data_IF_381991545357
#
_entry.id   IF_381991545357
#
_cell.length_a   1.000
_cell.length_b   1.000
_cell.length_c   1.000
_cell.angle_alpha   90.00
_cell.angle_beta   90.00
_cell.angle_gamma   90.00
#
_symmetry.space_group_name_H-M   'P 1'
#
loop_
_entity.id
_entity.type
_entity.pdbx_description
1 polymer ?
#
# COMPACT_ATOMS: atom_id res chain seq x y z
N UNK A 1 -20.48 5.10 -1.82
CA UNK A 1 -19.69 3.74 -1.28
C UNK A 1 -18.87 3.86 -0.01
N UNK A 2 -18.39 3.13 0.47
CA UNK A 2 -17.78 3.03 1.80
C UNK A 2 -16.06 2.67 1.50
N UNK A 3 -15.62 4.19 1.51
CA UNK A 3 -13.87 3.55 1.88
C UNK A 3 -13.20 2.82 2.90
N UNK A 4 -12.13 2.18 2.59
CA UNK A 4 -11.44 1.19 3.25
C UNK A 4 -10.28 2.03 3.15
N UNK A 5 -9.41 2.35 4.79
CA UNK A 5 -8.00 2.61 4.21
C UNK A 5 -7.67 2.09 5.69
N UNK A 6 -5.83 1.61 5.19
CA UNK A 6 -5.34 1.24 6.15
C UNK A 6 -3.63 1.60 6.16
N UNK A 7 -3.55 2.38 7.21
CA UNK A 7 -1.95 2.76 7.10
C UNK A 7 -1.04 1.62 7.60
N UNK A 8 0.36 2.42 6.97
CA UNK A 8 1.69 1.54 7.23
C UNK A 8 2.67 1.99 8.42
N UNK A 9 2.39 3.42 8.57
CA UNK A 9 2.91 4.29 9.03
C UNK A 9 2.69 5.30 9.77
N UNK A 10 3.29 5.92 10.86
CA UNK A 10 2.66 7.56 11.42
C UNK A 10 2.01 8.67 10.63
N UNK A 11 2.97 8.62 9.73
CA UNK A 11 2.41 9.64 9.14
C UNK A 11 1.33 9.76 7.80
N UNK A 12 1.75 8.62 7.42
CA UNK A 12 -0.23 8.48 6.48
C UNK A 12 -1.07 7.73 7.45
N UNK A 13 -1.19 7.63 8.70
CA UNK A 13 -1.80 7.44 9.58
C UNK A 13 -2.75 8.77 10.21
N UNK A 14 -1.58 9.79 10.14
CA UNK A 14 -2.70 11.01 10.40
C UNK A 14 -3.04 11.53 9.16
N UNK A 15 -2.38 11.44 7.59
CA UNK A 15 -2.59 12.15 6.70
C UNK A 15 -4.14 11.44 6.40
N UNK A 16 -4.42 10.02 6.33
CA UNK A 16 -5.50 9.83 6.01
C UNK A 16 -6.68 9.50 7.15
N UNK A 17 -6.15 9.68 8.36
CA UNK A 17 -7.11 10.22 9.16
C UNK A 17 -8.22 11.57 9.08
N UNK A 18 -7.11 12.42 8.85
CA UNK A 18 -7.33 13.70 8.39
C UNK A 18 -9.02 13.99 6.89
N UNK A 19 -8.21 13.06 6.36
CA UNK A 19 -8.73 12.77 4.83
C UNK A 19 -9.94 12.04 4.89
N UNK A 20 -10.17 11.12 6.08
CA UNK A 20 -11.56 10.65 6.35
C UNK A 20 -12.30 11.14 7.01
N UNK A 21 -11.76 12.51 7.93
CA UNK A 21 -12.70 13.27 8.36
C UNK A 21 -13.20 14.37 7.79
N UNK A 22 -12.74 14.65 6.63
CA UNK A 22 -13.22 15.35 5.84
C UNK A 22 -13.81 15.07 4.72
N UNK A 23 -14.14 13.54 4.82
CA UNK A 23 -14.73 13.13 3.62
C UNK A 23 -15.93 13.15 3.36
N UNK A 24 -17.17 12.86 2.75
CA UNK A 24 -18.54 13.07 2.81
C UNK A 24 -18.92 11.83 2.56
N UNK A 25 -18.49 10.63 2.58
CA UNK A 25 -18.42 9.10 2.99
C UNK A 25 -18.12 8.41 4.20
N UNK A 26 -18.75 7.38 4.65
CA UNK A 26 -17.86 6.44 5.25
C UNK A 26 -16.95 5.62 5.24
N UNK A 27 -16.02 6.14 5.93
CA UNK A 27 -14.57 5.38 6.22
C UNK A 27 -14.73 4.48 7.22
N UNK A 28 -14.24 2.98 6.65
CA UNK A 28 -13.56 2.14 8.02
C UNK A 28 -12.06 2.63 7.59
N UNK A 29 -11.59 2.89 8.97
CA UNK A 29 -10.33 3.14 9.36
C UNK A 29 -9.67 1.59 9.84
N UNK A 30 -8.29 0.92 9.63
CA UNK A 30 -8.42 -0.56 9.64
C UNK A 30 -6.68 0.12 10.07
N UNK A 31 -6.32 -0.08 11.99
CA UNK A 31 -5.15 0.61 12.50
C UNK A 31 -4.73 -1.58 12.78
N UNK A 32 -3.31 -1.41 12.27
CA UNK A 32 -2.73 -2.79 12.78
C UNK A 32 -2.19 -2.44 14.22
N UNK A 33 -2.19 -3.06 15.41
CA UNK A 33 -1.40 -2.63 16.48
C UNK A 33 0.51 -2.56 16.60
N UNK A 34 0.28 -3.32 15.68
CA UNK A 34 2.23 -3.35 15.40
C UNK A 34 2.74 -2.19 15.42
N UNK A 35 2.08 -1.95 14.38
CA UNK A 35 2.14 -0.54 13.88
C UNK A 35 2.33 0.95 15.02
N UNK A 36 1.70 0.83 16.38
CA UNK A 36 1.87 1.96 17.30
C UNK A 36 3.12 2.41 17.89
N UNK A 37 3.80 1.30 17.62
CA UNK A 37 5.14 1.84 18.33
C UNK A 37 6.26 2.07 17.33
N UNK A 38 6.22 2.61 16.09
CA UNK A 38 6.25 3.26 14.97
C UNK A 38 6.71 4.54 15.06
N UNK A 39 7.85 5.11 15.01
CA UNK A 39 8.50 6.88 14.84
C UNK A 39 8.32 7.09 13.60
N UNK A 40 7.71 8.26 12.86
CA UNK A 40 7.86 8.97 11.66
C UNK A 40 8.40 10.52 12.53
N UNK A 41 8.56 11.26 11.25
CA UNK A 41 8.78 12.33 11.13
C UNK A 41 7.13 13.33 11.24
N UNK A 42 7.05 14.56 12.08
CA UNK A 42 5.81 15.24 11.84
C UNK A 42 5.85 16.10 10.45
N UNK A 43 4.64 15.39 9.24
CA UNK A 43 5.01 16.28 8.08
C UNK A 43 3.51 17.80 8.39
N UNK A 44 3.83 17.98 9.46
CA UNK A 44 2.82 19.08 9.80
C UNK A 44 1.49 19.54 9.90
N UNK A 45 1.13 20.93 10.13
CA UNK A 45 -0.17 20.02 10.57
C UNK A 45 -1.48 20.30 9.60
N UNK A 46 -1.00 21.17 7.93
CA UNK A 46 -1.76 20.77 6.75
C UNK A 46 -2.16 19.38 6.04
N UNK A 47 -0.95 18.08 7.39
CA UNK A 47 -0.57 17.31 6.31
C UNK A 47 -1.80 16.43 5.62
N UNK A 48 -2.05 15.98 4.47
CA UNK A 48 -3.21 15.32 4.04
C UNK A 48 -3.13 13.78 3.17
N UNK A 49 -3.31 12.99 3.46
CA UNK A 49 -3.33 11.79 2.38
C UNK A 49 -4.27 11.46 1.55
N UNK A 50 -4.76 11.89 0.31
CA UNK A 50 -5.94 11.16 -0.55
C UNK A 50 -6.54 10.35 -0.27
N UNK A 51 -7.47 9.68 -0.20
CA UNK A 51 -8.08 8.40 -0.34
C UNK A 51 -8.26 7.99 -1.51
N UNK A 52 -8.02 6.91 -1.64
CA UNK A 52 -7.66 6.08 -2.98
C UNK A 52 -6.37 6.30 -3.69
N UNK A 53 -5.23 6.86 -3.07
CA UNK A 53 -4.18 7.19 -3.58
C UNK A 53 -2.81 6.22 -2.83
N UNK A 54 -2.03 5.19 -3.75
CA UNK A 54 -1.13 4.25 -3.30
C UNK A 54 0.04 5.21 -3.23
N UNK A 55 1.18 4.78 -2.14
CA UNK A 55 2.39 5.23 -2.00
C UNK A 55 3.88 4.49 -2.87
N UNK A 56 4.68 4.79 -3.66
CA UNK A 56 5.92 3.99 -4.03
C UNK A 56 6.80 4.40 -2.52
N UNK A 57 6.42 3.01 -1.62
CA UNK A 57 7.01 3.32 -0.47
C UNK A 57 8.61 2.79 -0.72
N UNK A 58 8.80 2.72 -1.83
CA UNK A 58 10.07 2.07 -2.04
C UNK A 58 10.43 1.69 -3.60
N UNK A 59 11.33 2.53 -4.28
CA UNK A 59 11.13 2.37 -5.88
C UNK A 59 12.06 1.03 -5.98
N UNK A 60 11.63 0.64 -7.30
CA UNK A 60 12.67 -0.73 -7.66
C UNK A 60 12.41 -1.15 -8.87
N UNK A 61 12.78 -1.85 -9.83
CA UNK A 61 12.72 -2.38 -11.10
C UNK A 61 12.44 -3.66 -11.37
N UNK A 62 12.89 -4.37 -10.85
CA UNK A 62 12.67 -6.06 -11.26
C UNK A 62 11.35 -7.06 -10.95
N UNK A 63 11.10 -6.44 -9.57
CA UNK A 63 9.66 -7.35 -9.28
C UNK A 63 8.89 -5.83 -8.35
N UNK A 64 7.39 -6.08 -8.52
CA UNK A 64 6.94 -4.76 -7.13
C UNK A 64 5.73 -5.89 -6.52
N UNK A 65 6.16 -5.34 -5.24
CA UNK A 65 5.38 -6.04 -4.03
C UNK A 65 4.05 -4.94 -3.94
N UNK A 66 3.27 -5.08 -3.86
CA UNK A 66 1.77 -4.95 -4.00
C UNK A 66 1.55 -5.16 -2.39
N UNK A 67 1.16 -4.13 -1.55
CA UNK A 67 0.89 -4.18 -0.41
C UNK A 67 0.22 -3.38 0.34
N UNK A 68 -0.57 -3.37 1.82
CA UNK A 68 -0.57 -2.31 2.61
C UNK A 68 -0.72 -2.98 4.15
N UNK A 69 -1.11 -1.70 4.99
CA UNK A 69 -1.14 -1.64 6.50
C UNK A 69 0.50 -2.47 7.12
N UNK A 70 0.83 -3.49 7.83
CA UNK A 70 1.68 -4.01 8.52
C UNK A 70 2.54 -4.82 7.45
N UNK A 71 2.31 -5.41 6.65
CA UNK A 71 2.83 -5.82 5.58
C UNK A 71 3.70 -5.41 4.72
N UNK A 72 3.50 -4.02 4.89
CA UNK A 72 4.56 -2.62 4.08
C UNK A 72 6.11 -2.87 4.71
N UNK A 73 5.72 -3.15 6.15
CA UNK A 73 7.51 -2.93 6.69
C UNK A 73 8.07 -4.44 6.02
N UNK A 74 7.11 -5.38 6.69
CA UNK A 74 7.62 -6.79 5.94
C UNK A 74 8.38 -6.43 4.82
N UNK A 75 7.88 -6.12 3.86
CA UNK A 75 7.94 -5.70 2.63
C UNK A 75 9.13 -4.86 1.99
N UNK A 76 9.55 -4.08 2.46
CA UNK A 76 10.50 -2.91 3.26
C UNK A 76 11.96 -3.67 3.33
N UNK A 77 11.62 -4.47 4.96
CA UNK A 77 12.84 -5.42 5.37
C UNK A 77 12.96 -6.04 3.97
N UNK A 78 11.98 -7.20 3.56
CA UNK A 78 12.90 -7.84 2.56
C UNK A 78 13.20 -7.13 1.10
N UNK A 79 12.89 -6.33 0.56
CA UNK A 79 13.75 -5.50 -0.32
C UNK A 79 15.32 -5.13 0.04
N UNK A 80 15.03 -4.59 1.34
CA UNK A 80 16.45 -4.09 1.13
C UNK A 80 17.46 -5.61 2.09
N UNK A 81 17.15 -7.02 2.22
CA UNK A 81 17.99 -8.05 1.84
C UNK A 81 17.85 -8.35 0.54
N UNK A 82 16.94 -8.52 -0.17
CA UNK A 82 16.84 -8.55 -1.68
C UNK A 82 18.05 -7.37 -2.63
N UNK A 83 18.61 -6.40 -2.07
CA UNK A 83 18.98 -5.71 -2.43
C UNK A 83 20.91 -5.97 -2.75
N UNK A 84 20.70 -6.60 -0.96
CA UNK A 84 22.50 -7.30 -1.30
C UNK A 84 22.62 -8.55 -2.33
N UNK A 85 21.37 -8.87 -3.00
CA UNK A 85 21.64 -9.52 -4.01
C UNK A 85 21.72 -9.06 -5.17
N UNK A 86 21.32 -7.86 -5.24
CA UNK A 86 21.44 -7.65 -6.80
C UNK A 86 19.71 -7.51 -7.30
N UNK A 87 19.46 -7.64 -6.36
CA UNK A 87 17.46 -7.87 -6.80
C UNK A 87 16.78 -6.18 -6.28
N UNK A 88 16.38 -5.55 -7.27
CA UNK A 88 15.59 -4.43 -7.22
C UNK A 88 14.09 -4.40 -7.14
N UNK A 89 13.49 -4.20 -5.69
CA UNK A 89 12.18 -4.70 -5.18
C UNK A 89 11.63 -2.97 -5.05
N UNK A 90 10.46 -3.14 -5.78
CA UNK A 90 9.24 -2.09 -5.62
C UNK A 90 8.46 -2.55 -4.87
N UNK A 91 8.73 -1.39 -4.11
CA UNK A 91 7.27 -1.72 -2.88
C UNK A 91 5.81 -0.50 -2.95
N UNK A 92 4.76 -0.83 -3.49
CA UNK A 92 3.67 -0.36 -3.44
C UNK A 92 2.92 0.01 -2.08
N UNK A 93 2.84 0.68 -1.61
CA UNK A 93 1.43 0.63 -0.34
C UNK A 93 0.46 1.32 -0.77
N UNK A 94 -0.87 0.39 -0.63
CA UNK A 94 -1.98 0.79 -1.32
C UNK A 94 -2.84 2.21 -0.26
N UNK A 95 -2.44 2.07 0.80
CA UNK A 95 -2.92 2.63 1.86
C UNK A 95 -4.74 2.59 1.85
N UNK A 96 -5.14 2.54 0.84
CA UNK A 96 -6.40 2.69 0.50
C UNK A 96 -6.81 1.43 -0.17
N UNK A 97 -7.63 0.60 0.25
CA UNK A 97 -7.98 -0.70 -0.11
C UNK A 97 -9.42 -1.06 -1.16
N UNK A 98 -10.25 0.05 -0.57
CA UNK A 98 -11.21 0.66 -1.40
C UNK A 98 -11.84 1.80 -1.29
N UNK A 99 -11.70 2.56 -2.76
CA UNK A 99 -11.29 2.33 -4.06
C UNK A 99 -9.73 2.27 -3.87
N UNK A 100 -9.01 1.48 -4.19
CA UNK A 100 -7.47 1.06 -4.36
C UNK A 100 -7.11 1.95 -5.69
N UNK A 101 -5.86 2.58 -5.51
CA UNK A 101 -4.96 3.24 -6.88
C UNK A 101 -4.18 2.46 -7.47
N UNK A 102 -5.33 1.38 -8.84
CA UNK A 102 -5.01 1.02 -9.93
C UNK A 102 -4.04 1.30 -10.83
N UNK A 103 -4.07 2.40 -10.96
CA UNK A 103 -3.63 2.95 -11.91
C UNK A 103 -1.62 3.19 -11.66
N UNK A 104 -1.42 3.32 -10.08
CA UNK A 104 -0.11 3.01 -9.76
C UNK A 104 0.26 1.73 -9.32
N UNK A 105 -0.43 1.27 -9.21
CA UNK A 105 -0.39 -0.69 -9.56
C UNK A 105 -0.32 -1.34 -10.87
N UNK A 106 -0.35 -0.82 -11.47
CA UNK A 106 -0.58 -1.11 -12.94
C UNK A 106 0.67 -0.68 -13.66
N UNK A 107 1.02 0.68 -13.25
CA UNK A 107 2.21 1.38 -13.76
C UNK A 107 3.66 0.68 -13.23
N UNK A 108 3.68 0.53 -11.69
CA UNK A 108 4.66 -0.55 -11.36
C UNK A 108 4.47 -1.99 -11.86
N UNK A 109 3.85 -2.33 -12.01
CA UNK A 109 3.78 -3.64 -12.47
C UNK A 109 4.31 -3.60 -13.93
N UNK A 110 3.55 -2.59 -14.51
CA UNK A 110 4.53 -2.57 -16.42
C UNK A 110 5.86 -2.11 -15.99
N UNK A 111 6.61 -1.68 -15.15
CA UNK A 111 7.86 -0.81 -14.71
C UNK A 111 8.48 -2.29 -14.19
N UNK A 112 8.19 -3.29 -13.56
CA UNK A 112 8.89 -4.04 -12.99
C UNK A 112 8.62 -5.99 -13.75
N UNK A 113 7.62 -6.05 -14.47
CA UNK A 113 7.46 -7.29 -15.50
C UNK A 113 6.94 -7.94 -14.11
N UNK A 114 6.84 -8.11 -13.10
CA UNK A 114 6.47 -9.15 -12.45
C UNK A 114 5.82 -8.93 -11.23
N UNK A 115 4.75 -9.13 -10.09
CA UNK A 115 4.43 -9.23 -9.35
C UNK A 115 3.77 -10.07 -8.29
N UNK A 116 3.85 -9.46 -6.89
CA UNK A 116 3.34 -10.29 -6.02
C UNK A 116 2.62 -9.45 -4.86
N UNK A 117 1.79 -9.83 -4.62
CA UNK A 117 0.52 -9.11 -3.96
C UNK A 117 0.67 -9.65 -2.49
N UNK A 118 0.86 -9.06 -1.38
CA UNK A 118 0.78 -9.47 -0.03
C UNK A 118 0.03 -9.06 0.89
N UNK A 119 -0.04 -9.26 1.86
CA UNK A 119 -1.54 -9.17 2.75
C UNK A 119 -1.58 -10.03 4.12
N UNK A 120 -2.04 -9.51 5.00
CA UNK A 120 -2.69 -10.87 5.95
C UNK A 120 -3.81 -11.38 5.80
N UNK A 121 -4.63 -11.13 5.18
CA UNK A 121 -6.30 -11.54 4.76
C UNK A 121 -5.84 -13.05 3.81
N UNK A 122 -6.92 -13.95 4.13
CA UNK A 122 -6.91 -14.96 3.49
C UNK A 122 -6.94 -15.21 1.95
N UNK A 123 -6.57 -15.96 1.43
CA UNK A 123 -6.06 -15.96 -0.43
C UNK A 123 -7.78 -15.73 -0.43
N UNK A 124 -8.67 -16.93 -0.62
CA UNK A 124 -9.96 -16.79 -1.09
C UNK A 124 -10.92 -15.46 -0.85
N UNK A 125 -11.08 -14.90 -2.28
CA UNK A 125 -11.44 -13.78 -1.54
C UNK A 125 -11.16 -12.17 -0.94
N UNK A 126 -9.88 -12.45 -0.54
CA UNK A 126 -8.88 -11.42 -0.12
C UNK A 126 -8.99 -10.31 -1.39
N UNK A 127 -8.34 -9.32 -1.24
CA UNK A 127 -8.26 -7.87 -2.01
C UNK A 127 -6.85 -8.45 -2.84
N UNK A 128 -6.18 -9.28 -2.60
CA UNK A 128 -5.27 -9.47 -2.86
C UNK A 128 -5.20 -10.38 -4.34
N UNK A 129 -6.49 -11.00 -4.08
CA UNK A 129 -6.89 -12.00 -5.29
C UNK A 129 -7.65 -11.12 -6.63
N UNK A 130 -8.08 -9.88 -5.78
CA UNK A 130 -9.11 -8.86 -6.97
C UNK A 130 -7.96 -7.90 -7.54
N UNK A 131 -6.73 -7.45 -6.92
CA UNK A 131 -5.76 -7.19 -7.67
C UNK A 131 -4.76 -7.92 -8.60
N UNK A 132 -4.22 -9.66 -8.19
CA UNK A 132 -3.84 -10.38 -9.21
C UNK A 132 -4.81 -10.05 -10.66
N UNK A 133 -5.57 -10.25 -10.46
CA UNK A 133 -6.98 -10.66 -11.65
C UNK A 133 -7.11 -9.39 -12.54
N UNK A 134 -7.24 -7.66 -11.51
CA UNK A 134 -6.54 -6.90 -12.46
C UNK A 134 -5.43 -6.75 -13.05
N UNK A 135 -3.93 -6.98 -12.66
CA UNK A 135 -2.91 -7.00 -13.21
C UNK A 135 -2.95 -8.26 -14.40
N UNK A 136 -3.52 -9.42 -13.93
CA UNK A 136 -3.61 -10.33 -15.49
C UNK A 136 -4.34 -9.73 -16.38
N UNK A 137 -5.42 -9.04 -16.04
CA UNK A 137 -5.93 -8.74 -17.12
C UNK A 137 -5.73 -7.61 -17.87
N UNK A 138 -4.74 -6.52 -16.86
CA UNK A 138 -4.71 -5.19 -17.69
C UNK A 138 -2.70 -4.99 -17.77
N UNK A 139 -2.31 -5.90 -17.73
CA UNK A 139 -0.75 -6.21 -17.55
C UNK A 139 -0.31 -6.91 -18.74
N UNK A 140 -0.96 -8.08 -19.07
CA UNK A 140 -0.91 -9.15 -19.62
C UNK A 140 -1.76 -9.58 -21.18
#
# INVERSE_FOLDING_TARGET
GIHVVTPSNPADARGLMRASIDANDPVIFIENILCYGLKAEDPGPGYRVPLGKAAIAREGTDISIITYGRTVLDALAVADDLAKEGISVEVVDLRTIAPYDEATVLESVRKTGRALTLHEAVRPFGTGAEIAANIQEKCW
#
